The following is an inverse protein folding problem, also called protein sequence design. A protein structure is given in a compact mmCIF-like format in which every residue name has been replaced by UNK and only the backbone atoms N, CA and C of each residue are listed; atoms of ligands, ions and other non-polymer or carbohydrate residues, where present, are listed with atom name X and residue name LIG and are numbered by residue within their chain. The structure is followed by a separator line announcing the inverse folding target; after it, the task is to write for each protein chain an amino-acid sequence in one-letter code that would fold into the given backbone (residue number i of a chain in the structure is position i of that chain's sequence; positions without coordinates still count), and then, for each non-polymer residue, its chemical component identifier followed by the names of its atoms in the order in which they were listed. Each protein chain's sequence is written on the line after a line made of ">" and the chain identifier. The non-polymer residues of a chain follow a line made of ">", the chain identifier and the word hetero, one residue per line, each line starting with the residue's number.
data_IF_695144900693
#
_entry.id   IF_695144900693
#
_cell.length_a   1.000
_cell.length_b   1.000
_cell.length_c   1.000
_cell.angle_alpha   90.00
_cell.angle_beta   90.00
_cell.angle_gamma   90.00
#
_symmetry.space_group_name_H-M   'P 1'
#
loop_
_entity.id
_entity.type
_entity.pdbx_description
1 polymer ?
#
# COMPACT_ATOMS: atom_id res chain seq x y z
N UNK A 1 -0.82 56.97 1.87
CA UNK A 1 -0.20 55.55 2.50
C UNK A 1 0.08 54.65 1.17
N UNK A 2 1.36 54.76 0.61
CA UNK A 2 2.07 53.63 -0.27
C UNK A 2 2.28 52.51 0.07
N UNK A 3 1.29 51.46 -0.59
CA UNK A 3 1.79 50.63 -0.42
C UNK A 3 2.59 49.34 -1.62
N UNK A 4 3.90 49.34 -1.25
CA UNK A 4 4.80 49.06 -1.63
C UNK A 4 5.00 47.78 -2.16
N UNK A 5 4.76 47.62 -3.57
CA UNK A 5 4.71 46.35 -4.60
C UNK A 5 6.27 46.35 -4.77
N UNK A 6 6.49 44.99 -4.02
CA UNK A 6 7.87 44.27 -4.15
C UNK A 6 7.73 43.06 -5.64
N UNK A 7 8.34 43.87 -6.47
CA UNK A 7 8.78 43.11 -7.68
C UNK A 7 10.02 42.73 -7.18
N UNK A 8 10.29 41.23 -7.35
CA UNK A 8 11.15 40.42 -7.21
C UNK A 8 11.92 40.82 -8.71
N UNK A 9 13.49 40.94 -8.59
CA UNK A 9 14.61 40.63 -9.35
C UNK A 9 14.26 39.97 -10.46
N UNK A 10 14.80 40.08 -11.79
CA UNK A 10 15.07 39.21 -12.97
C UNK A 10 15.60 38.28 -13.10
N UNK A 11 16.24 37.98 -12.13
CA UNK A 11 17.34 36.73 -11.64
C UNK A 11 16.66 35.64 -11.26
N UNK A 12 15.65 35.90 -10.44
CA UNK A 12 14.43 35.48 -9.60
C UNK A 12 13.75 34.51 -10.27
N UNK A 13 13.12 35.25 -11.59
CA UNK A 13 12.25 34.73 -12.09
C UNK A 13 12.75 34.17 -13.71
N UNK A 14 14.17 33.85 -13.44
CA UNK A 14 14.60 33.05 -14.46
C UNK A 14 15.20 31.89 -13.64
N UNK A 15 15.37 31.60 -12.77
CA UNK A 15 16.02 30.46 -11.45
C UNK A 15 14.54 29.95 -11.04
N UNK A 16 13.43 30.69 -11.07
CA UNK A 16 11.91 29.81 -10.74
C UNK A 16 11.55 29.27 -12.04
N UNK A 17 12.00 29.50 -13.42
CA UNK A 17 11.49 29.22 -14.66
C UNK A 17 12.04 27.97 -14.67
N UNK A 18 13.38 27.75 -14.68
CA UNK A 18 14.62 27.07 -14.45
C UNK A 18 13.98 25.52 -13.62
N UNK A 19 13.65 25.96 -12.24
CA UNK A 19 12.92 24.69 -11.66
C UNK A 19 11.74 24.33 -11.73
N UNK A 20 11.00 25.07 -12.61
CA UNK A 20 9.76 24.24 -12.94
C UNK A 20 10.23 23.87 -14.17
N UNK A 21 10.77 24.57 -14.77
CA UNK A 21 11.49 23.20 -16.87
C UNK A 21 12.14 22.48 -15.99
N UNK A 22 12.47 21.93 -14.97
CA UNK A 22 13.31 20.58 -14.93
C UNK A 22 11.85 19.63 -14.01
N UNK A 23 11.07 19.75 -14.53
CA UNK A 23 9.97 19.23 -13.47
C UNK A 23 8.62 18.79 -14.75
N UNK A 24 9.48 18.92 -15.54
CA UNK A 24 8.46 18.07 -17.08
C UNK A 24 9.03 16.88 -17.08
N UNK A 25 9.51 15.96 -16.43
CA UNK A 25 9.35 14.70 -16.49
C UNK A 25 7.98 13.93 -16.23
N UNK A 26 6.90 13.67 -16.86
CA UNK A 26 5.82 13.28 -16.36
C UNK A 26 5.84 12.04 -15.57
N UNK A 27 5.78 12.10 -14.53
CA UNK A 27 6.05 11.04 -13.92
C UNK A 27 4.47 10.28 -13.39
N UNK A 28 4.56 8.83 -14.63
CA UNK A 28 3.34 8.14 -14.57
C UNK A 28 2.62 8.14 -12.73
N UNK A 29 1.61 8.17 -13.41
CA UNK A 29 0.70 8.08 -11.78
C UNK A 29 -0.42 7.40 -12.02
N UNK A 30 -0.33 5.86 -10.87
CA UNK A 30 0.23 6.20 -10.07
C UNK A 30 1.98 5.47 -9.75
N UNK A 31 2.50 6.04 -9.39
CA UNK A 31 4.03 5.42 -9.54
C UNK A 31 4.73 3.94 -9.45
N UNK A 32 4.09 3.34 -9.23
CA UNK A 32 3.92 1.90 -9.52
C UNK A 32 3.79 1.37 -10.69
N UNK A 33 3.17 1.99 -11.39
CA UNK A 33 3.25 1.73 -12.90
C UNK A 33 4.03 2.44 -14.20
N UNK A 34 5.53 3.21 -13.09
CA UNK A 34 6.51 3.39 -13.64
C UNK A 34 7.55 2.59 -13.17
N UNK A 35 7.53 1.83 -11.63
CA UNK A 35 8.18 1.18 -11.22
C UNK A 35 8.60 -0.44 -11.88
N UNK A 36 6.61 -0.83 -12.69
CA UNK A 36 6.72 -1.86 -13.63
C UNK A 36 7.70 -1.63 -14.94
N UNK A 37 6.95 -1.05 -15.40
CA UNK A 37 7.82 -0.55 -16.58
C UNK A 37 9.23 -0.61 -16.73
N UNK A 38 9.73 -0.11 -15.52
CA UNK A 38 11.04 -0.06 -15.43
C UNK A 38 11.83 -1.73 -14.76
N UNK A 39 10.78 -2.69 -14.48
CA UNK A 39 11.19 -3.79 -13.83
C UNK A 39 11.68 -3.97 -12.78
N UNK A 40 12.07 -2.55 -11.80
CA UNK A 40 12.10 -2.41 -10.76
C UNK A 40 11.28 -2.83 -9.87
N UNK A 41 9.90 -3.25 -10.24
CA UNK A 41 9.05 -3.94 -9.42
C UNK A 41 9.34 -5.56 -8.90
N UNK A 42 9.41 -6.25 -10.21
CA UNK A 42 10.01 -7.62 -9.98
C UNK A 42 11.29 -8.16 -9.30
N UNK A 43 12.48 -6.93 -9.36
CA UNK A 43 13.74 -6.91 -8.39
C UNK A 43 13.16 -6.42 -6.86
N UNK A 44 12.13 -6.01 -6.30
CA UNK A 44 12.01 -5.88 -5.48
C UNK A 44 11.38 -6.81 -4.45
N UNK A 45 10.28 -7.30 -5.56
CA UNK A 45 9.62 -8.74 -5.16
C UNK A 45 10.07 -9.97 -4.48
N UNK A 46 11.50 -9.87 -5.03
CA UNK A 46 12.33 -10.88 -4.95
C UNK A 46 13.04 -10.70 -3.53
N UNK A 47 13.63 -9.40 -3.34
CA UNK A 47 13.82 -9.26 -1.90
C UNK A 47 12.62 -8.68 -0.62
N UNK A 48 11.57 -8.62 -0.95
CA UNK A 48 10.62 -9.51 -0.31
C UNK A 48 10.31 -10.05 0.03
N UNK A 49 10.33 -11.31 -0.64
CA UNK A 49 9.88 -12.65 -0.39
C UNK A 49 11.51 -13.56 0.23
N UNK A 50 11.94 -13.05 -0.08
CA UNK A 50 13.86 -13.25 0.39
C UNK A 50 13.16 -13.43 2.14
N UNK A 51 13.00 -11.95 2.41
CA UNK A 51 12.77 -11.41 4.12
C UNK A 51 11.78 -12.51 4.69
N UNK A 52 11.24 -13.47 4.14
CA UNK A 52 10.28 -14.45 5.00
C UNK A 52 11.06 -15.71 5.36
N UNK A 53 12.61 -15.86 4.83
CA UNK A 53 13.35 -16.35 5.17
C UNK A 53 13.89 -16.15 6.96
N UNK A 54 13.91 -15.12 6.93
CA UNK A 54 14.22 -14.92 8.62
C UNK A 54 13.18 -13.17 8.89
N UNK A 55 11.84 -13.64 9.08
CA UNK A 55 10.91 -12.76 8.89
C UNK A 55 11.09 -11.39 10.16
N UNK A 56 11.59 -10.17 9.44
CA UNK A 56 11.70 -8.99 10.39
C UNK A 56 10.76 -8.15 9.83
N UNK A 57 9.58 -8.39 9.23
CA UNK A 57 9.14 -6.97 8.83
C UNK A 57 8.17 -6.43 9.56
N UNK A 58 8.20 -6.48 10.84
CA UNK A 58 7.56 -5.99 11.74
C UNK A 58 8.38 -5.46 13.40
N UNK A 59 8.11 -4.92 14.00
CA UNK A 59 9.13 -4.42 15.39
C UNK A 59 9.31 -5.84 16.39
N UNK A 60 8.60 -6.45 16.46
CA UNK A 60 8.68 -8.10 16.90
C UNK A 60 9.88 -8.88 16.46
N UNK A 61 10.78 -8.55 15.27
CA UNK A 61 11.65 -9.25 14.74
C UNK A 61 12.10 -10.44 15.59
N UNK A 62 10.66 -11.52 15.20
CA UNK A 62 10.75 -12.89 15.60
C UNK A 62 11.94 -13.84 14.47
N UNK A 63 12.15 -13.28 13.53
CA UNK A 63 13.02 -14.08 12.97
C UNK A 63 12.67 -15.43 12.45
N UNK A 64 11.44 -15.73 12.41
CA UNK A 64 10.64 -17.64 12.09
C UNK A 64 11.08 -17.47 10.14
N UNK A 65 11.07 -18.53 9.92
CA UNK A 65 11.48 -18.98 8.12
C UNK A 65 9.43 -19.19 7.65
N UNK A 66 8.99 -18.05 7.29
CA UNK A 66 7.69 -18.75 6.89
C UNK A 66 7.71 -19.17 5.40
N UNK A 67 9.03 -19.24 4.52
CA UNK A 67 8.63 -20.35 3.30
C UNK A 67 8.56 -21.84 4.10
N UNK A 68 9.02 -22.15 5.14
CA UNK A 68 8.58 -23.46 6.05
C UNK A 68 7.69 -23.17 6.29
N UNK A 69 6.69 -22.53 6.88
CA UNK A 69 5.77 -22.59 7.65
C UNK A 69 5.66 -22.06 8.77
N UNK A 70 6.76 -21.32 9.59
CA UNK A 70 6.93 -20.83 10.32
C UNK A 70 5.87 -19.43 10.50
N UNK A 71 5.32 -19.63 11.92
CA UNK A 71 4.76 -18.62 12.69
C UNK A 71 4.98 -17.99 13.34
N UNK A 72 5.41 -16.50 13.29
CA UNK A 72 5.28 -15.61 14.86
C UNK A 72 4.61 -15.48 15.19
N UNK A 73 4.77 -13.97 16.10
CA UNK A 73 3.64 -13.46 17.04
C UNK A 73 2.64 -12.95 16.56
N UNK A 74 2.95 -12.50 15.45
CA UNK A 74 1.86 -11.68 14.55
C UNK A 74 0.93 -12.69 14.03
N UNK A 75 1.07 -13.73 13.72
CA UNK A 75 0.33 -15.11 13.07
C UNK A 75 0.05 -15.08 11.82
N UNK A 76 0.55 -13.96 10.96
CA UNK A 76 1.02 -13.99 9.92
C UNK A 76 1.83 -15.10 8.63
N UNK A 77 1.15 -16.26 7.49
CA UNK A 77 1.56 -16.80 7.47
C UNK A 77 2.63 -16.18 5.96
N UNK A 78 3.53 -17.14 5.06
CA UNK A 78 3.44 -17.05 3.72
C UNK A 78 2.60 -16.40 2.65
N UNK A 79 1.49 -16.70 3.43
CA UNK A 79 0.20 -16.62 2.63
C UNK A 79 -0.75 -15.21 3.22
N UNK A 80 -1.19 -14.80 2.24
CA UNK A 80 -2.61 -13.67 2.47
C UNK A 80 -3.15 -13.86 2.96
N UNK A 81 -3.88 -13.27 4.02
CA UNK A 81 -5.03 -14.36 4.93
C UNK A 81 -6.14 -12.74 4.73
N UNK A 82 -6.80 -12.20 4.04
CA UNK A 82 -7.98 -11.37 4.61
C UNK A 82 -9.55 -11.43 4.80
N UNK A 83 -9.66 -10.71 5.80
CA UNK A 83 -11.31 -10.80 6.35
C UNK A 83 -12.58 -10.74 4.96
N UNK A 84 -11.56 -8.68 4.79
CA UNK A 84 -12.66 -8.60 3.82
C UNK A 84 -11.96 -7.82 2.50
N UNK A 85 -12.65 -7.22 1.47
CA UNK A 85 -12.34 -6.73 0.20
C UNK A 85 -13.61 -5.84 -0.01
N UNK A 86 -14.22 -4.26 0.51
CA UNK A 86 -15.05 -4.06 0.36
C UNK A 86 -14.98 -2.17 0.10
N UNK A 87 -15.69 -1.69 -0.47
CA UNK A 87 -15.94 0.06 -0.26
C UNK A 87 -15.97 0.71 1.19
N UNK A 88 -14.82 1.08 1.88
CA UNK A 88 -15.42 1.65 3.57
C UNK A 88 -15.84 3.28 2.70
N UNK A 89 -16.61 3.73 3.93
CA UNK A 89 -16.41 4.96 4.09
C UNK A 89 -16.23 5.89 5.35
N UNK A 90 -15.14 5.16 6.19
CA UNK A 90 -15.13 5.09 7.58
C UNK A 90 -14.08 6.04 7.47
N UNK A 91 -13.22 6.01 6.38
CA UNK A 91 -11.60 6.67 6.49
C UNK A 91 -11.81 8.75 6.59
N UNK A 92 -10.69 8.84 6.65
CA UNK A 92 -10.82 10.44 6.63
C UNK A 92 -11.18 10.80 5.08
N UNK A 93 -11.83 11.84 5.14
CA UNK A 93 -12.26 12.82 3.61
C UNK A 93 -11.61 12.43 2.90
N UNK A 94 -10.29 13.16 2.80
CA UNK A 94 -9.62 12.90 2.05
C UNK A 94 -9.23 11.52 1.07
N UNK A 95 -9.44 10.52 1.25
CA UNK A 95 -9.41 9.15 1.26
C UNK A 95 -10.50 8.65 1.05
N UNK A 96 -11.81 8.91 1.40
CA UNK A 96 -13.38 8.47 1.17
C UNK A 96 -13.94 9.14 -0.27
N UNK A 97 -13.50 10.51 -0.53
CA UNK A 97 -14.30 11.20 -1.49
C UNK A 97 -15.66 10.40 -1.63
N UNK A 98 -16.08 10.51 -2.99
CA UNK A 98 -17.51 10.62 -3.33
C UNK A 98 -17.82 9.13 -3.05
N UNK A 99 -17.02 8.03 -3.88
CA UNK A 99 -16.91 7.03 -4.03
C UNK A 99 -16.57 5.86 -2.71
N UNK A 100 -16.08 6.32 -1.90
CA UNK A 100 -15.08 4.93 -0.65
C UNK A 100 -13.73 4.86 -1.26
N UNK A 101 -13.47 4.54 0.18
CA UNK A 101 -12.30 3.93 -0.56
C UNK A 101 -11.91 2.52 -0.45
N UNK A 102 -11.25 1.59 -1.20
CA UNK A 102 -11.28 0.81 -1.66
C UNK A 102 -10.53 -0.27 -0.76
N UNK A 103 -11.03 -0.87 0.65
CA UNK A 103 -10.83 -1.24 1.69
C UNK A 103 -10.67 -2.69 1.69
N UNK A 104 -8.90 -3.35 1.74
CA UNK A 104 -8.72 -4.64 2.19
C UNK A 104 -8.12 -4.72 3.72
N UNK A 105 -9.14 -5.38 4.23
CA UNK A 105 -8.73 -5.82 5.81
C UNK A 105 -7.85 -7.31 5.67
N UNK A 106 -6.58 -7.11 6.25
CA UNK A 106 -5.73 -8.08 6.30
C UNK A 106 -5.82 -8.85 7.47
N UNK A 107 -6.00 -10.14 7.85
CA UNK A 107 -5.82 -10.69 9.10
C UNK A 107 -5.07 -10.47 9.55
N UNK A 108 -4.81 -10.89 10.91
CA UNK A 108 -3.44 -10.95 11.95
C UNK A 108 -2.86 -9.29 12.35
N UNK A 109 -2.31 -9.06 13.39
CA UNK A 109 -1.57 -8.16 13.29
C UNK A 109 0.05 -8.11 14.08
N UNK A 110 0.98 -7.55 13.34
CA UNK A 110 2.58 -7.59 14.38
C UNK A 110 1.95 -6.76 15.56
N UNK A 111 1.35 -6.05 16.04
CA UNK A 111 1.14 -5.17 17.18
C UNK A 111 0.83 -6.36 18.33
N UNK A 112 -0.45 -6.78 17.78
CA UNK A 112 -1.34 -7.49 18.81
C UNK A 112 -2.15 -6.78 19.81
N UNK A 113 -2.46 -5.39 19.37
CA UNK A 113 -2.79 -4.61 20.44
C UNK A 113 -4.57 -4.93 21.26
N UNK A 114 -4.13 -5.27 22.50
CA UNK A 114 -5.56 -5.15 23.23
C UNK A 114 -6.95 -4.61 22.90
N UNK A 115 -6.55 -3.28 22.33
CA UNK A 115 -7.85 -2.74 22.26
C UNK A 115 -8.11 -1.72 21.06
N UNK A 116 -7.65 -2.79 19.83
CA UNK A 116 -7.78 -3.24 18.55
C UNK A 116 -9.29 -3.26 18.41
N UNK A 117 -9.94 -2.22 17.77
CA UNK A 117 -11.53 -1.93 17.09
C UNK A 117 -11.76 -3.19 16.21
N UNK A 118 -10.96 -3.92 15.58
CA UNK A 118 -10.42 -5.14 14.74
C UNK A 118 -10.53 -6.58 15.14
N UNK A 119 -10.78 -6.41 16.56
CA UNK A 119 -10.17 -7.49 17.51
C UNK A 119 -10.42 -8.97 16.43
N UNK A 120 -10.99 -9.31 16.10
CA UNK A 120 -11.73 -10.29 15.92
C UNK A 120 -10.77 -10.57 14.33
N UNK A 121 -10.45 -9.83 13.67
CA UNK A 121 -9.45 -9.79 12.53
C UNK A 121 -8.05 -9.72 12.81
N UNK A 122 -7.44 -9.18 13.57
CA UNK A 122 -6.23 -8.73 14.35
C UNK A 122 -5.66 -9.45 15.13
N UNK A 123 -6.66 -9.92 15.81
CA UNK A 123 -6.23 -11.11 17.32
C UNK A 123 -6.35 -12.13 16.96
N UNK A 124 -7.51 -12.62 16.57
CA UNK A 124 -8.15 -14.09 16.16
C UNK A 124 -7.92 -14.02 14.78
N UNK A 125 -7.97 -13.82 14.09
CA UNK A 125 -7.20 -13.69 12.65
C UNK A 125 -8.52 -14.37 11.65
N UNK A 126 -9.53 -13.45 11.61
CA UNK A 126 -10.65 -14.31 11.27
C UNK A 126 -9.97 -13.99 9.47
N UNK A 127 -11.25 -14.82 8.82
CA UNK A 127 -10.74 -14.07 7.14
C UNK A 127 -10.12 -15.49 6.42
N UNK A 128 -10.30 -15.46 4.96
CA UNK A 128 -9.82 -16.74 4.05
C UNK A 128 -8.21 -16.43 3.65
N UNK A 129 -7.34 -17.41 3.14
CA UNK A 129 -6.15 -17.53 2.84
C UNK A 129 -7.00 -17.24 1.32
N UNK A 130 -5.89 -16.22 0.32
CA UNK A 130 -5.84 -16.42 -1.10
C UNK A 130 -4.39 -16.27 -1.17
N UNK A 131 -4.68 -16.26 -2.71
CA UNK A 131 -3.67 -16.08 -3.81
C UNK A 131 -3.60 -14.86 -3.82
N UNK A 132 -2.16 -14.37 -4.11
CA UNK A 132 -1.67 -12.89 -5.00
C UNK A 132 -1.82 -12.76 -6.03
N UNK A 133 -2.80 -13.36 -6.99
CA UNK A 133 -3.37 -13.27 -7.79
C UNK A 133 -4.80 -12.90 -8.05
N UNK A 134 -5.51 -13.92 -6.54
CA UNK A 134 -7.01 -13.46 -5.89
C UNK A 134 -6.64 -12.23 -5.12
N UNK A 135 -6.13 -11.94 -4.56
CA UNK A 135 -5.57 -10.35 -4.23
C UNK A 135 -5.51 -9.12 -5.38
N UNK A 136 -5.09 -9.53 -6.39
CA UNK A 136 -5.10 -8.88 -7.64
C UNK A 136 -6.30 -8.52 -8.26
N UNK A 137 -7.25 -9.43 -8.74
CA UNK A 137 -8.35 -9.83 -8.49
C UNK A 137 -9.44 -8.64 -7.91
N UNK A 138 -9.26 -8.85 -6.15
CA UNK A 138 -9.98 -8.07 -5.65
C UNK A 138 -10.14 -6.28 -5.91
N UNK A 139 -8.48 -5.86 -5.97
CA UNK A 139 -7.90 -4.80 -6.11
C UNK A 139 -8.42 -4.14 -7.26
N UNK A 140 -8.78 -5.15 -8.63
CA UNK A 140 -9.36 -4.55 -9.38
C UNK A 140 -10.98 -4.52 -9.44
N UNK A 141 -11.86 -5.20 -8.65
CA UNK A 141 -13.02 -5.06 -8.33
C UNK A 141 -13.17 -3.71 -7.64
N UNK A 142 -12.71 -3.75 -6.22
CA UNK A 142 -12.65 -2.42 -5.97
C UNK A 142 -12.82 -1.07 -7.15
N UNK A 143 -11.78 -0.84 -7.96
CA UNK A 143 -11.40 0.06 -8.96
C UNK A 143 -12.63 -0.43 -9.76
N UNK A 144 -12.74 -1.11 -10.14
CA UNK A 144 -14.81 -1.39 -11.02
C UNK A 144 -15.79 -0.76 -10.39
N UNK A 145 -16.02 -0.85 -8.89
CA UNK A 145 -16.78 -0.31 -8.06
C UNK A 145 -16.98 1.35 -8.07
N UNK A 146 -15.78 1.52 -8.49
CA UNK A 146 -15.53 3.17 -8.69
C UNK A 146 -14.60 3.75 -7.33
N UNK A 147 -13.95 2.90 -6.29
CA UNK A 147 -13.17 3.61 -5.22
C UNK A 147 -12.15 4.17 -5.87
N UNK A 148 -11.94 5.03 -5.06
CA UNK A 148 -10.56 6.17 -5.35
C UNK A 148 -9.37 5.47 -5.37
N UNK A 149 -8.95 4.92 -4.53
CA UNK A 149 -7.69 3.73 -4.08
C UNK A 149 -8.21 2.89 -3.51
N UNK A 150 -7.52 1.67 -3.44
CA UNK A 150 -6.93 0.91 -2.66
C UNK A 150 -6.45 0.95 -1.45
N UNK A 151 -7.50 0.79 -0.21
CA UNK A 151 -6.74 1.07 1.04
C UNK A 151 -6.32 -0.55 2.00
N UNK A 152 -5.17 -0.32 2.30
CA UNK A 152 -4.38 -1.93 2.60
C UNK A 152 -4.45 -1.83 3.93
N UNK A 153 -5.37 -1.99 4.81
CA UNK A 153 -5.40 -2.04 6.32
C UNK A 153 -4.86 -3.65 7.28
N UNK A 154 -3.98 -2.72 7.87
CA UNK A 154 -2.60 -3.64 8.40
C UNK A 154 -1.92 -4.94 7.81
N UNK A 155 -1.11 -3.75 6.39
CA UNK A 155 -0.44 -5.26 5.47
C UNK A 155 0.56 -4.97 5.72
N UNK A 156 2.00 -4.68 6.60
CA UNK A 156 3.10 -4.93 7.08
C UNK A 156 3.54 -6.22 7.09
N UNK A 157 2.41 -7.36 7.61
CA UNK A 157 3.25 -8.70 7.47
C UNK A 157 2.73 -9.49 6.48
N UNK A 158 2.18 -8.96 5.04
CA UNK A 158 1.95 -9.54 3.65
C UNK A 158 2.50 -8.55 2.60
N UNK A 159 3.40 -7.87 3.02
CA UNK A 159 3.87 -6.86 2.08
C UNK A 159 4.68 -7.51 1.01
N UNK A 160 5.64 -8.48 1.08
CA UNK A 160 5.91 -9.39 0.01
C UNK A 160 4.96 -9.86 -1.20
N UNK A 161 4.03 -10.54 -0.53
CA UNK A 161 2.63 -10.68 -1.35
C UNK A 161 1.90 -9.64 -1.85
N UNK A 162 1.91 -8.62 -1.20
CA UNK A 162 0.92 -6.96 -1.94
C UNK A 162 1.50 -6.62 -2.95
N UNK A 163 2.87 -6.36 -2.49
CA UNK A 163 3.50 -5.49 -3.92
C UNK A 163 3.61 -7.32 -5.37
N UNK A 164 3.65 -7.98 -4.86
CA UNK A 164 3.43 -9.12 -6.28
C UNK A 164 2.03 -9.04 -6.25
N UNK A 165 0.96 -8.92 -5.74
CA UNK A 165 -0.29 -8.64 -6.35
C UNK A 165 -0.69 -7.37 -6.58
N UNK A 166 0.36 -6.56 -6.78
CA UNK A 166 0.09 -4.98 -7.31
C UNK A 166 0.62 -5.08 -8.77
N UNK A 167 1.77 -6.07 -8.75
CA UNK A 167 2.23 -6.46 -10.11
C UNK A 167 1.41 -6.77 -11.16
N UNK A 168 0.14 -8.15 -10.37
CA UNK A 168 -0.49 -8.85 -11.20
C UNK A 168 -1.60 -7.63 -11.57
N UNK A 169 -1.56 -7.00 -10.92
CA UNK A 169 -3.09 -6.15 -10.97
C UNK A 169 -2.95 -5.58 -12.11
N UNK A 170 -1.78 -4.91 -12.25
CA UNK A 170 -1.54 -3.83 -13.53
C UNK A 170 -1.52 -4.45 -14.88
N UNK A 171 -1.56 -5.54 -15.25
CA UNK A 171 -1.93 -5.92 -16.63
C UNK A 171 -3.25 -6.46 -16.77
N UNK A 172 -4.14 -6.31 -15.31
CA UNK A 172 -5.42 -6.43 -15.11
C UNK A 172 -6.45 -4.61 -15.34
N UNK A 173 -5.21 -3.51 -15.58
CA UNK A 173 -5.67 -2.31 -15.63
C UNK A 173 -5.91 -1.99 -14.04
N UNK A 174 -5.01 -2.24 -13.43
CA UNK A 174 -5.36 -1.44 -12.06
C UNK A 174 -4.43 0.17 -12.13
N UNK A 175 -5.57 1.28 -12.05
CA UNK A 175 -5.03 2.86 -12.03
C UNK A 175 -5.05 3.61 -11.71
N UNK A 176 -5.61 2.89 -10.07
CA UNK A 176 -5.73 4.17 -9.03
C UNK A 176 -4.55 3.34 -8.23
N UNK A 177 -4.93 4.86 -7.13
CA UNK A 177 -3.58 5.10 -5.52
C UNK A 177 -3.42 3.87 -4.76
N UNK A 178 -2.27 3.42 -4.49
CA UNK A 178 -2.47 2.73 -3.00
C UNK A 178 -2.14 3.50 -1.75
N UNK A 179 -3.22 3.23 -0.54
CA UNK A 179 -3.53 3.84 0.21
C UNK A 179 -2.49 2.69 1.50
N UNK A 180 -1.75 3.12 2.16
CA UNK A 180 -0.99 1.71 3.42
C UNK A 180 -1.66 2.21 4.42
N UNK A 181 -2.25 1.70 5.53
CA UNK A 181 -2.90 2.00 6.53
C UNK A 181 -2.43 1.44 7.46
N UNK A 182 -1.34 1.71 8.20
CA UNK A 182 -0.93 0.66 9.37
C UNK A 182 -0.75 1.56 10.73
N UNK A 183 -0.54 1.34 11.68
CA UNK A 183 -0.21 1.65 13.03
C UNK A 183 1.07 2.64 13.33
N UNK A 184 2.09 2.72 11.90
CA UNK A 184 3.13 3.34 12.23
C UNK A 184 4.60 2.71 13.05
N UNK A 185 4.30 0.82 12.71
CA UNK A 185 5.56 -0.02 13.76
C UNK A 185 5.82 -0.95 12.43
#
# INVERSE_FOLDING_TARGET
>A
MSSVLFFPSSSLRLRWKTFLDNKENSKEYPSYLELEKKGTLSERIEKLYSIYESCHLCPRDCRVNRKEGQVGQCQGTSRVKISSAVPSFDEESPLVGKSGSGTIFFSNCGLRSVYSQDYKISIEGEGIEISDQRLAEEMIKLQKKGCHNINLVTPTHYVPNIVSAIQKAIPLGLRIPIVYNTRGY
#
